data_IF_617341414591
#
_entry.id   IF_617341414591
#
_cell.length_a   1.000
_cell.length_b   1.000
_cell.length_c   1.000
_cell.angle_alpha   90.00
_cell.angle_beta   90.00
_cell.angle_gamma   90.00
#
_symmetry.space_group_name_H-M   'P 1'
#
loop_
_entity.id
_entity.type
_entity.pdbx_description
1 polymer ?
#
# COMPACT_ATOMS: atom_id res chain seq x y z
N UNK A 1 -2.01 -7.32 25.87
CA UNK A 1 -1.80 -8.13 24.53
C UNK A 1 -2.91 -8.42 24.40
N UNK A 2 -3.55 -8.59 22.89
CA UNK A 2 -4.48 -8.78 21.92
C UNK A 2 -3.55 -10.48 22.20
N UNK A 3 -4.17 -11.58 21.97
CA UNK A 3 -4.37 -13.05 21.90
C UNK A 3 -4.11 -13.28 20.30
N UNK A 4 -4.73 -12.76 19.60
CA UNK A 4 -4.76 -12.95 18.45
C UNK A 4 -5.13 -11.29 17.66
N UNK A 5 -4.42 -11.58 16.68
CA UNK A 5 -4.41 -10.36 15.60
C UNK A 5 -5.44 -10.43 13.83
N UNK A 6 -6.27 -10.13 13.49
CA UNK A 6 -7.08 -10.92 12.51
C UNK A 6 -6.71 -9.81 11.46
N UNK A 7 -6.01 -10.46 10.03
CA UNK A 7 -5.72 -9.51 8.84
C UNK A 7 -6.65 -10.07 7.49
N UNK A 8 -7.26 -9.47 6.79
CA UNK A 8 -8.12 -9.84 5.68
C UNK A 8 -6.60 -9.60 4.59
N UNK A 9 -6.70 -10.49 3.74
CA UNK A 9 -5.50 -10.30 2.73
C UNK A 9 -6.45 -10.28 1.70
N UNK A 10 -5.95 -9.29 0.31
CA UNK A 10 -7.31 -8.97 -0.51
C UNK A 10 -6.23 -9.70 -1.89
N UNK A 11 -6.96 -10.27 -2.00
CA UNK A 11 -5.94 -10.72 -3.48
C UNK A 11 -7.12 -10.53 -5.11
N UNK A 12 -6.55 -9.58 -5.69
CA UNK A 12 -6.88 -8.41 -6.56
C UNK A 12 -6.18 -9.08 -7.82
N UNK A 13 -6.86 -9.12 -9.24
CA UNK A 13 -6.22 -8.82 -10.23
C UNK A 13 -6.65 -7.36 -11.15
N UNK A 14 -4.89 -7.06 -10.64
CA UNK A 14 -5.34 -5.38 -11.07
C UNK A 14 -5.07 -5.76 -12.83
N UNK A 15 -5.28 -4.48 -13.23
CA UNK A 15 -5.45 -4.14 -14.37
C UNK A 15 -4.31 -3.05 -14.97
N UNK A 16 -3.22 -3.38 -15.73
CA UNK A 16 -2.45 -3.56 -15.99
C UNK A 16 -2.64 -1.29 -15.89
N UNK A 17 -1.52 -1.06 -15.78
CA UNK A 17 -1.43 0.80 -15.42
C UNK A 17 -2.40 1.73 -15.48
N UNK A 18 -3.50 0.82 -14.62
CA UNK A 18 -5.06 1.73 -14.63
C UNK A 18 -5.24 1.61 -13.20
N UNK A 19 -5.06 2.59 -12.60
CA UNK A 19 -5.05 3.17 -10.77
C UNK A 19 -6.84 3.19 -10.73
N UNK A 20 -7.44 3.98 -11.77
CA UNK A 20 -9.08 4.32 -11.43
C UNK A 20 -9.71 2.74 -11.35
N UNK A 21 -9.24 2.12 -12.70
CA UNK A 21 -9.95 0.88 -12.87
C UNK A 21 -9.60 0.05 -11.17
N UNK A 22 -8.59 -0.09 -11.15
CA UNK A 22 -7.83 -1.15 -9.66
C UNK A 22 -8.39 -0.83 -8.68
N UNK A 23 -8.88 1.06 -8.47
CA UNK A 23 -9.13 1.71 -7.29
C UNK A 23 -10.62 1.04 -7.36
N UNK A 24 -11.75 0.69 -8.55
CA UNK A 24 -12.70 0.32 -8.71
C UNK A 24 -12.85 -0.92 -7.65
N UNK A 25 -12.50 -1.47 -8.64
CA UNK A 25 -12.51 -2.86 -7.90
C UNK A 25 -11.94 -3.47 -6.72
N UNK A 26 -11.09 -2.63 -6.09
CA UNK A 26 -10.52 -2.75 -4.94
C UNK A 26 -11.69 -2.06 -3.74
N UNK A 27 -12.23 -1.30 -4.53
CA UNK A 27 -13.41 -1.04 -3.23
C UNK A 27 -14.10 -1.95 -3.50
N UNK A 28 -14.88 -2.46 -4.26
CA UNK A 28 -15.65 -3.72 -4.31
C UNK A 28 -15.48 -5.24 -3.35
N UNK A 29 -14.05 -5.12 -3.45
CA UNK A 29 -13.45 -6.33 -2.55
C UNK A 29 -13.81 -6.24 -1.34
N UNK A 30 -13.03 -4.90 -1.01
CA UNK A 30 -13.14 -4.42 -0.26
C UNK A 30 -14.75 -4.21 0.68
N UNK A 31 -15.43 -3.94 0.38
CA UNK A 31 -16.73 -4.48 1.10
C UNK A 31 -17.12 -5.77 1.10
N UNK A 32 -16.29 -6.53 1.04
CA UNK A 32 -16.41 -8.29 1.27
C UNK A 32 -15.41 -8.37 2.74
N UNK A 33 -14.98 -7.47 2.96
CA UNK A 33 -13.93 -7.84 4.27
C UNK A 33 -14.74 -7.83 5.46
N UNK A 34 -14.56 -8.75 6.04
CA UNK A 34 -14.77 -9.58 7.16
C UNK A 34 -15.05 -7.74 8.36
N UNK A 35 -16.02 -7.86 8.98
CA UNK A 35 -16.13 -6.90 10.41
C UNK A 35 -14.88 -7.13 11.44
N UNK A 36 -14.99 -8.84 11.61
CA UNK A 36 -13.39 -8.94 12.61
C UNK A 36 -11.60 -8.60 11.82
N UNK A 37 -11.90 -8.49 10.73
CA UNK A 37 -10.65 -8.04 10.24
C UNK A 37 -10.02 -6.98 10.92
N UNK A 38 -8.83 -5.94 11.99
CA UNK A 38 -8.52 -5.25 12.13
C UNK A 38 -7.67 -4.46 10.73
N UNK A 39 -6.88 -5.15 9.99
CA UNK A 39 -5.84 -5.27 9.15
C UNK A 39 -6.18 -5.72 8.04
N UNK A 40 -5.98 -4.91 6.72
CA UNK A 40 -6.21 -5.23 5.50
C UNK A 40 -4.99 -5.26 4.41
N UNK A 41 -4.98 -6.25 4.37
CA UNK A 41 -3.60 -6.12 3.11
C UNK A 41 -4.06 -5.92 1.61
N UNK A 42 -3.52 -4.84 1.10
CA UNK A 42 -3.51 -4.81 -0.70
C UNK A 42 -2.48 -5.51 -1.12
N UNK A 43 -2.30 -6.03 -2.16
CA UNK A 43 -1.29 -6.70 -3.17
C UNK A 43 -0.11 -5.57 -3.01
N UNK A 44 1.59 -5.58 -3.61
CA UNK A 44 2.08 -5.02 -4.22
C UNK A 44 1.67 -3.98 -5.19
N UNK A 45 2.28 -2.80 -5.22
CA UNK A 45 1.61 -2.40 -6.16
C UNK A 45 0.25 -2.15 -6.50
N UNK A 46 -0.37 -1.59 -5.36
CA UNK A 46 -1.86 -2.33 -6.31
C UNK A 46 -2.58 -1.72 -6.97
N UNK A 47 -2.28 -0.05 -7.17
CA UNK A 47 -3.13 0.73 -8.53
C UNK A 47 -2.47 0.91 -9.72
N UNK A 48 -1.35 -0.02 -9.68
CA UNK A 48 -0.69 -0.01 -11.40
C UNK A 48 -0.65 -1.63 -11.77
N UNK A 49 -0.43 -2.39 -10.66
CA UNK A 49 0.19 -3.57 -10.98
C UNK A 49 2.00 -3.52 -10.96
N UNK A 50 2.56 -4.14 -11.08
CA UNK A 50 4.13 -4.03 -11.08
C UNK A 50 5.03 -3.56 -12.13
N UNK A 51 4.47 -2.05 -12.32
CA UNK A 51 4.74 -1.07 -13.55
C UNK A 51 6.33 -0.94 -13.66
N UNK A 52 6.78 -0.76 -14.74
CA UNK A 52 8.38 -0.04 -14.52
C UNK A 52 8.52 1.19 -15.30
N UNK A 53 7.03 1.70 -15.56
CA UNK A 53 6.90 3.04 -15.82
C UNK A 53 6.18 3.83 -14.94
N UNK A 54 7.27 4.59 -13.68
CA UNK A 54 6.58 4.97 -12.20
C UNK A 54 6.51 6.77 -12.66
N UNK A 55 7.07 7.25 -14.11
CA UNK A 55 7.23 8.47 -14.92
C UNK A 55 5.77 9.11 -14.94
N UNK A 56 4.78 8.00 -15.57
CA UNK A 56 3.63 8.38 -16.25
C UNK A 56 2.50 8.37 -14.70
N UNK A 57 2.82 6.44 -13.89
CA UNK A 57 1.93 6.53 -12.29
C UNK A 57 2.22 6.71 -11.06
N UNK A 58 3.19 6.96 -11.03
CA UNK A 58 3.86 7.69 -9.65
C UNK A 58 2.57 8.57 -9.25
N UNK A 59 2.05 8.95 -8.46
CA UNK A 59 1.85 9.95 -7.33
C UNK A 59 2.44 10.49 -6.49
N UNK A 60 2.30 11.56 -6.07
CA UNK A 60 2.88 12.24 -4.88
C UNK A 60 1.82 11.82 -3.45
N UNK A 61 2.85 11.69 -2.40
CA UNK A 61 1.83 11.62 -0.97
C UNK A 61 0.28 11.92 -0.45
N UNK A 62 0.56 12.80 -1.46
CA UNK A 62 -0.80 13.70 -1.58
C UNK A 62 -1.77 13.23 -3.02
N UNK A 63 -1.44 12.11 -3.38
CA UNK A 63 -2.36 12.09 -4.69
C UNK A 63 -3.36 11.34 -3.85
N UNK A 64 -4.47 10.96 -5.12
CA UNK A 64 -5.29 10.38 -5.01
C UNK A 64 -5.99 9.14 -4.29
N UNK A 65 -4.89 8.02 -4.79
CA UNK A 65 -5.17 6.73 -3.94
C UNK A 65 -4.44 7.00 -2.20
N UNK A 66 -3.46 7.77 -2.32
CA UNK A 66 -3.03 7.59 -0.75
C UNK A 66 -4.46 8.67 -0.20
N UNK A 67 -5.08 9.66 -0.70
CA UNK A 67 -6.37 10.24 -0.45
C UNK A 67 -7.48 8.88 0.24
N UNK A 68 -7.58 8.05 -0.56
CA UNK A 68 -8.51 6.97 -0.67
C UNK A 68 -7.92 5.97 0.16
N UNK A 69 -6.83 5.64 0.25
CA UNK A 69 -6.45 4.64 1.75
C UNK A 69 -6.73 5.35 3.08
N UNK A 70 -6.36 6.53 3.35
CA UNK A 70 -6.73 7.31 4.49
C UNK A 70 -8.37 7.60 4.29
N UNK A 71 -8.76 7.71 3.86
CA UNK A 71 -10.66 7.85 3.39
C UNK A 71 -11.50 6.62 4.03
N UNK A 72 -10.78 5.24 3.25
CA UNK A 72 -11.07 4.33 3.52
C UNK A 72 -10.83 3.91 5.38
N UNK A 73 -10.06 3.68 5.36
CA UNK A 73 -9.24 3.64 6.64
C UNK A 73 -10.01 4.38 7.81
N UNK A 74 -10.32 5.52 7.56
CA UNK A 74 -11.11 5.90 8.61
C UNK A 74 -12.40 5.91 8.69
N UNK A 75 -12.84 5.57 7.31
CA UNK A 75 -14.68 5.10 7.59
C UNK A 75 -14.76 4.01 8.17
N UNK A 76 -13.73 3.03 8.03
CA UNK A 76 -14.11 1.45 8.54
C UNK A 76 -13.80 1.16 9.66
N UNK A 77 -12.87 2.24 10.14
CA UNK A 77 -11.77 2.05 11.72
C UNK A 77 -10.97 0.71 11.47
N UNK A 78 -10.11 1.22 10.10
CA UNK A 78 -9.37 -0.28 10.35
C UNK A 78 -8.10 0.15 9.37
N UNK A 79 -6.68 -0.81 9.68
CA UNK A 79 -5.75 -0.29 8.67
C UNK A 79 -5.88 -1.01 7.56
N UNK A 80 -5.87 0.00 6.49
CA UNK A 80 -5.54 -0.43 5.36
C UNK A 80 -3.89 -0.03 4.92
N UNK A 81 -3.21 -1.40 4.44
CA UNK A 81 -1.96 -1.35 3.89
C UNK A 81 -1.70 -2.10 2.54
N UNK A 82 -0.74 -1.54 1.61
CA UNK A 82 -0.13 -1.98 0.74
C UNK A 82 0.75 -1.09 -0.18
N UNK A 83 1.43 -1.49 -0.89
CA UNK A 83 2.75 -0.50 -1.71
C UNK A 83 1.78 0.41 -3.24
N UNK A 84 2.53 1.65 -3.40
CA UNK A 84 2.21 2.48 -4.50
C UNK A 84 3.69 2.40 -5.05
N UNK A 85 3.61 3.02 -6.13
CA UNK A 85 4.93 4.46 -7.11
C UNK A 85 4.22 5.48 -6.46
N UNK A 86 5.51 6.10 -5.90
CA UNK A 86 5.42 7.31 -5.38
C UNK A 86 6.32 8.04 -5.94
N UNK A 87 6.07 9.51 -6.06
CA UNK A 87 7.39 10.09 -6.52
C UNK A 87 7.09 11.50 -5.61
N UNK A 88 9.07 11.41 -4.82
CA UNK A 88 9.00 12.20 -4.06
C UNK A 88 10.25 12.80 -4.47
N UNK A 89 10.59 14.43 -4.96
CA UNK A 89 11.74 14.90 -5.22
C UNK A 89 12.69 14.75 -5.98
N UNK A 90 11.51 14.30 -7.67
CA UNK A 90 12.16 13.67 -8.41
C UNK A 90 12.62 12.65 -8.41
N UNK A 91 12.08 11.51 -7.56
CA UNK A 91 12.63 10.22 -7.42
C UNK A 91 11.58 9.26 -7.50
N UNK A 92 11.44 8.15 -7.79
CA UNK A 92 10.29 6.96 -7.54
C UNK A 92 10.61 5.69 -6.71
N UNK A 93 9.51 5.48 -5.82
CA UNK A 93 9.47 4.30 -4.84
C UNK A 93 8.43 3.51 -5.08
N UNK A 94 9.08 2.36 -4.47
CA UNK A 94 7.73 1.30 -4.21
C UNK A 94 7.53 1.16 -2.75
N UNK A 95 6.86 2.40 -2.89
CA UNK A 95 6.39 2.41 -1.32
C UNK A 95 5.38 1.93 -0.51
N UNK A 96 5.65 0.97 0.82
CA UNK A 96 4.84 0.23 1.66
C UNK A 96 3.83 1.64 2.56
N UNK A 97 2.69 1.77 2.44
CA UNK A 97 1.58 2.47 3.24
C UNK A 97 0.99 1.65 4.36
N UNK A 98 1.24 1.88 5.12
CA UNK A 98 0.36 1.61 6.56
C UNK A 98 -0.49 2.42 7.31
N UNK A 99 -2.00 2.61 6.58
CA UNK A 99 -2.57 3.47 7.12
C UNK A 99 -3.43 3.74 8.04
N UNK A 100 -3.69 4.08 9.34
CA UNK A 100 -4.54 3.77 10.56
C UNK A 100 -5.58 4.70 10.55
N UNK A 101 -6.18 3.63 11.50
CA UNK A 101 -8.12 4.21 11.33
C UNK A 101 -7.80 6.02 11.92
N UNK A 102 -7.32 6.58 12.22
CA UNK A 102 -6.93 8.00 12.51
C UNK A 102 -6.71 8.71 11.48
N UNK A 103 -6.61 8.02 9.97
CA UNK A 103 -6.02 8.70 8.57
C UNK A 103 -4.14 9.12 8.91
N UNK A 104 -3.70 8.84 9.69
CA UNK A 104 -2.45 8.90 9.61
C UNK A 104 -1.86 7.57 9.42
N UNK A 105 -0.29 7.64 8.75
CA UNK A 105 0.17 6.39 8.08
C UNK A 105 1.73 6.64 8.22
N UNK A 106 2.31 5.18 7.68
CA UNK A 106 3.43 5.19 8.39
C UNK A 106 4.23 4.77 7.00
N UNK A 107 4.77 5.02 6.37
CA UNK A 107 5.90 4.27 5.39
C UNK A 107 7.10 3.41 5.84
N UNK A 108 7.45 2.69 4.37
CA UNK A 108 8.48 1.59 4.11
C UNK A 108 8.80 1.31 2.88
N UNK A 109 9.98 2.35 2.49
CA UNK A 109 10.35 2.46 0.82
C UNK A 109 10.96 1.24 0.19
N UNK A 110 10.81 0.32 -0.44
CA UNK A 110 11.23 -1.42 -0.76
C UNK A 110 12.75 -1.49 -1.10
N UNK A 111 13.64 -2.24 0.29
CA UNK A 111 15.10 -1.72 0.02
C UNK A 111 15.72 -2.88 -1.09
N UNK A 112 15.07 -4.12 -1.25
CA UNK A 112 15.50 -4.99 -2.15
C UNK A 112 14.34 -5.11 -3.70
N UNK A 113 15.17 -3.96 -4.50
CA UNK A 113 14.28 -4.37 -5.86
C UNK A 113 14.47 -5.25 -6.24
N UNK A 114 13.48 -5.93 -7.49
CA UNK A 114 13.82 -7.12 -8.37
C UNK A 114 14.30 -7.11 -9.80
N UNK A 115 15.55 -7.36 -9.71
CA UNK A 115 16.74 -6.60 -10.76
C UNK A 115 16.22 -7.34 -12.05
N UNK A 116 15.43 -8.73 -12.10
CA UNK A 116 15.06 -9.38 -13.27
C UNK A 116 14.45 -8.40 -13.40
N UNK A 117 13.37 -8.17 -13.30
CA UNK A 117 12.24 -7.06 -13.80
C UNK A 117 12.64 -5.54 -14.07
N UNK A 118 13.89 -5.32 -13.60
CA UNK A 118 14.83 -3.79 -13.76
C UNK A 118 13.79 -2.61 -13.49
N UNK A 119 13.66 -2.90 -12.05
CA UNK A 119 12.93 -2.29 -10.83
C UNK A 119 13.98 -1.20 -10.18
N UNK A 120 15.58 -1.99 -10.18
CA UNK A 120 16.51 -1.35 -9.37
C UNK A 120 17.03 -0.14 -10.71
N UNK A 121 16.35 -0.46 -11.85
CA UNK A 121 16.42 0.84 -13.16
C UNK A 121 15.86 1.87 -12.63
N UNK A 122 14.40 2.06 -11.92
CA UNK A 122 13.41 2.90 -12.61
C UNK A 122 13.23 3.20 -11.02
N UNK A 123 13.41 2.38 -10.20
CA UNK A 123 12.90 2.84 -8.62
C UNK A 123 13.82 2.83 -7.71
N UNK A 124 14.15 4.17 -6.79
CA UNK A 124 14.95 3.97 -5.72
C UNK A 124 14.83 3.01 -4.35
N UNK A 125 16.08 2.47 -4.19
CA UNK A 125 15.85 1.31 -3.33
C UNK A 125 15.66 2.25 -1.63
N UNK A 126 14.83 2.13 -0.94
CA UNK A 126 15.17 2.37 0.55
C UNK A 126 16.22 2.14 1.21
N UNK A 127 16.47 2.88 2.37
CA UNK A 127 17.66 2.75 3.30
C UNK A 127 17.15 2.42 4.31
N UNK A 128 16.28 2.49 5.03
CA UNK A 128 15.88 1.56 6.33
C UNK A 128 15.27 0.69 6.50
N UNK A 129 15.10 0.16 7.74
CA UNK A 129 13.85 -0.76 7.89
C UNK A 129 12.71 0.01 8.66
N UNK A 130 11.64 -0.79 8.59
CA UNK A 130 10.70 -0.04 9.72
C UNK A 130 10.05 -1.31 10.12
N UNK A 131 9.29 -1.20 11.81
CA UNK A 131 8.69 -1.86 11.98
C UNK A 131 7.57 -1.06 12.78
N UNK A 132 6.11 -1.56 12.12
CA UNK A 132 4.95 -0.87 13.21
C UNK A 132 4.44 -1.50 14.01
N UNK A 133 4.15 -0.57 15.09
CA UNK A 133 3.48 -1.11 16.07
C UNK A 133 1.89 -1.15 15.97
N UNK A 134 1.13 -1.92 16.31
CA UNK A 134 -0.29 -2.22 16.02
C UNK A 134 -0.78 -3.82 17.68
N UNK A 135 -1.89 -2.49 18.10
CA UNK A 135 -2.13 -3.43 19.50
C UNK A 135 -1.27 -4.31 20.22
N UNK A 136 -0.11 -4.02 20.36
CA UNK A 136 0.70 -4.63 21.16
C UNK A 136 1.95 -5.61 20.29
N UNK A 137 1.44 -5.81 18.89
CA UNK A 137 2.13 -6.32 17.53
C UNK A 137 3.16 -6.16 16.99
N UNK A 138 4.35 -6.39 16.71
CA UNK A 138 5.62 -5.84 15.75
C UNK A 138 5.32 -6.31 14.39
N UNK A 139 4.89 -5.33 13.58
CA UNK A 139 4.99 -5.83 12.00
C UNK A 139 5.78 -5.24 11.13
N UNK A 140 6.27 -6.10 10.40
CA UNK A 140 7.83 -5.67 9.91
C UNK A 140 7.21 -6.15 8.40
N UNK A 141 7.43 -4.85 7.37
CA UNK A 141 6.11 -5.07 6.36
C UNK A 141 7.41 -6.11 4.64
#
# INVERSE_FOLDING_TARGET
MHSHLTIALVQANAVWENPLENQKQLTTLLERVSSKAEIVLLPEMFATGFSMNPQEFAESMQGPTVQWMQAWAANHQKVLAGSLAIEEKGLYYNRFLWVLPDGSYHTYDKRYGFSLAGEDKVYTVGTTTAVFEYRGWRICP
#
